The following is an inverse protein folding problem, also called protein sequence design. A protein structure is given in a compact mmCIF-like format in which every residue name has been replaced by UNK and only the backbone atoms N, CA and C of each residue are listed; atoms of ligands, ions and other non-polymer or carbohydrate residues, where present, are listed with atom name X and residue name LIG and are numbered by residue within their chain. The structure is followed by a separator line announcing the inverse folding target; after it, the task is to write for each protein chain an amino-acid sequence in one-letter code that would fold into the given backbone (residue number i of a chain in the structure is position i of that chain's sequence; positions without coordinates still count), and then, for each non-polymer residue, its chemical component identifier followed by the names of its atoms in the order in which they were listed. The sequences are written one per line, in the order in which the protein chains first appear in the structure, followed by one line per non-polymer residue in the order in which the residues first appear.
data_IF_490232117857
#
_entry.id   IF_490232117857
#
_cell.length_a   1.000
_cell.length_b   1.000
_cell.length_c   1.000
_cell.angle_alpha   90.00
_cell.angle_beta   90.00
_cell.angle_gamma   90.00
#
_symmetry.space_group_name_H-M   'P 1'
#
loop_
_entity.id
_entity.type
_entity.pdbx_description
1 polymer ?
#
# COMPACT_ATOMS: atom_id res chain seq x y z
N UNK A 1 -59.43 21.62 -5.81
CA UNK A 1 -59.90 22.72 -5.99
C UNK A 1 -58.91 23.97 -6.04
N UNK A 2 -58.20 23.35 -6.59
CA UNK A 2 -57.52 24.65 -8.45
C UNK A 2 -56.71 25.66 -7.25
N UNK A 3 -55.41 25.85 -8.05
CA UNK A 3 -54.61 25.92 -9.38
C UNK A 3 -53.42 26.36 -9.08
N UNK A 4 -52.01 25.69 -10.17
CA UNK A 4 -51.67 25.73 -10.93
C UNK A 4 -51.60 27.24 -11.38
N UNK A 5 -50.04 27.94 -11.53
CA UNK A 5 -49.97 28.34 -12.79
C UNK A 5 -48.16 28.83 -12.65
N UNK A 6 -47.53 28.43 -13.83
CA UNK A 6 -46.18 28.78 -13.78
C UNK A 6 -46.09 29.74 -14.50
N UNK A 7 -44.00 30.41 -15.02
CA UNK A 7 -43.96 30.91 -15.84
C UNK A 7 -42.01 31.53 -15.25
N UNK A 8 -41.23 31.05 -15.29
CA UNK A 8 -40.38 31.67 -16.61
C UNK A 8 -40.05 33.14 -16.52
N UNK A 9 -38.56 33.53 -16.89
CA UNK A 9 -37.14 33.00 -17.33
C UNK A 9 -36.43 33.96 -17.47
N UNK A 10 -34.95 33.80 -17.02
CA UNK A 10 -34.11 34.92 -17.91
C UNK A 10 -32.77 34.03 -17.75
N UNK A 11 -32.28 33.76 -19.19
CA UNK A 11 -31.01 33.59 -19.89
C UNK A 11 -30.16 35.01 -19.63
N UNK A 12 -28.73 34.98 -19.88
CA UNK A 12 -28.11 35.80 -20.00
C UNK A 12 -26.84 35.08 -20.39
N UNK A 13 -26.96 35.12 -22.05
CA UNK A 13 -25.62 34.98 -23.51
C UNK A 13 -25.24 36.15 -23.92
N UNK A 14 -24.04 36.77 -23.71
CA UNK A 14 -23.22 37.25 -24.50
C UNK A 14 -21.46 36.65 -24.66
N UNK A 15 -20.83 37.04 -25.25
CA UNK A 15 -20.72 36.95 -26.65
C UNK A 15 -19.63 37.50 -26.98
N UNK A 16 -19.01 36.52 -27.96
CA UNK A 16 -17.40 36.35 -29.07
C UNK A 16 -16.68 37.73 -29.07
N UNK A 17 -15.42 37.63 -29.13
CA UNK A 17 -14.56 38.13 -29.68
C UNK A 17 -13.62 37.44 -30.49
N UNK A 18 -13.47 37.59 -31.60
CA UNK A 18 -12.17 37.17 -32.62
C UNK A 18 -11.32 37.75 -32.66
N UNK A 19 -9.63 37.63 -32.79
CA UNK A 19 -9.26 37.86 -32.97
C UNK A 19 -7.86 37.02 -34.49
N UNK A 20 -8.15 37.29 -35.40
CA UNK A 20 -7.51 36.56 -36.35
C UNK A 20 -6.20 37.63 -36.75
N UNK A 21 -5.02 36.83 -37.04
CA UNK A 21 -3.53 37.49 -37.47
C UNK A 21 -3.20 36.28 -38.44
N UNK A 22 -3.09 36.89 -39.66
CA UNK A 22 -2.97 36.78 -40.76
C UNK A 22 -1.27 35.70 -40.90
N UNK A 23 -1.07 34.97 -41.99
CA UNK A 23 -0.12 34.35 -42.69
C UNK A 23 0.91 35.36 -43.03
N UNK A 24 2.24 35.01 -43.41
CA UNK A 24 2.98 35.72 -44.23
C UNK A 24 4.63 34.86 -43.86
N UNK A 25 4.60 33.80 -45.07
CA UNK A 25 6.02 33.07 -46.08
C UNK A 25 6.27 34.59 -46.57
N UNK A 26 7.81 34.40 -47.14
CA UNK A 26 8.11 34.94 -48.28
C UNK A 26 9.61 33.47 -48.15
N UNK A 27 9.55 32.69 -49.56
CA UNK A 27 10.14 31.88 -50.22
C UNK A 27 11.76 32.36 -50.40
N UNK A 28 12.27 31.66 -50.78
CA UNK A 28 13.47 31.66 -51.34
C UNK A 28 15.54 32.01 -51.96
N UNK A 29 16.11 30.97 -51.67
CA UNK A 29 17.28 31.35 -51.54
C UNK A 29 17.89 29.52 -51.06
N UNK A 30 18.29 29.46 -52.43
CA UNK A 30 19.16 28.21 -52.43
C UNK A 30 20.87 27.92 -52.17
N UNK A 31 21.62 26.75 -52.35
CA UNK A 31 22.68 26.23 -51.36
C UNK A 31 24.05 27.22 -51.61
N UNK A 32 25.15 26.49 -50.66
CA UNK A 32 26.07 26.93 -50.93
C UNK A 32 27.22 25.43 -50.66
N UNK A 33 27.75 24.48 -50.96
CA UNK A 33 27.93 23.30 -50.46
C UNK A 33 29.61 23.70 -51.06
N UNK A 34 30.31 23.54 -49.57
CA UNK A 34 32.02 23.74 -49.73
C UNK A 34 32.06 22.61 -48.52
N UNK A 35 33.22 21.40 -48.08
CA UNK A 35 33.63 20.33 -48.27
C UNK A 35 34.68 20.89 -47.10
N UNK A 36 34.66 20.13 -46.33
CA UNK A 36 36.48 20.13 -45.31
C UNK A 36 37.84 20.91 -45.71
N UNK A 37 37.76 20.87 -44.19
CA UNK A 37 39.30 21.36 -43.57
C UNK A 37 39.42 20.30 -42.05
N UNK A 38 40.27 19.64 -42.01
CA UNK A 38 40.72 18.58 -40.55
C UNK A 38 41.73 19.93 -39.87
N UNK A 39 41.10 19.52 -38.62
CA UNK A 39 42.23 20.29 -37.86
C UNK A 39 41.89 19.38 -36.08
N UNK A 40 43.13 18.34 -36.21
CA UNK A 40 43.00 17.48 -34.98
C UNK A 40 43.28 18.67 -33.97
N UNK A 41 42.27 18.12 -32.86
CA UNK A 41 42.87 18.50 -31.39
C UNK A 41 42.35 17.46 -30.57
N UNK A 42 43.13 16.36 -30.15
CA UNK A 42 42.95 15.38 -29.24
C UNK A 42 42.90 15.93 -27.87
N UNK A 43 41.88 16.43 -27.74
CA UNK A 43 41.52 16.88 -25.93
C UNK A 43 41.22 15.69 -25.32
N UNK A 44 41.72 15.20 -24.40
CA UNK A 44 41.78 14.38 -23.59
C UNK A 44 40.44 14.47 -23.25
N UNK A 45 39.25 14.31 -23.56
CA UNK A 45 38.11 14.46 -22.38
C UNK A 45 38.06 13.34 -21.33
N UNK A 46 38.14 13.74 -20.26
CA UNK A 46 37.90 13.07 -18.96
C UNK A 46 36.42 12.96 -19.30
N UNK A 47 36.01 11.35 -18.91
CA UNK A 47 34.95 11.25 -19.27
C UNK A 47 34.09 11.87 -18.06
N UNK A 48 33.45 12.68 -18.32
CA UNK A 48 32.19 13.31 -17.39
C UNK A 48 31.58 11.89 -16.95
N UNK A 49 31.06 11.40 -16.31
CA UNK A 49 29.84 10.25 -15.67
C UNK A 49 29.02 10.53 -16.97
N UNK A 50 28.35 9.97 -18.06
CA UNK A 50 27.52 9.61 -18.80
C UNK A 50 26.00 9.96 -17.99
N UNK A 51 25.60 10.92 -17.83
CA UNK A 51 24.31 11.42 -17.00
C UNK A 51 23.55 9.80 -18.27
N UNK A 52 23.04 8.89 -17.31
CA UNK A 52 21.70 8.07 -17.81
C UNK A 52 20.47 8.68 -17.78
N UNK A 53 19.67 8.28 -18.41
CA UNK A 53 18.37 9.14 -18.19
C UNK A 53 17.51 8.25 -17.21
N UNK A 54 16.60 8.53 -16.21
CA UNK A 54 15.95 8.30 -15.33
C UNK A 54 15.41 6.73 -16.18
N UNK A 55 14.78 6.88 -17.35
CA UNK A 55 14.14 5.84 -17.82
C UNK A 55 14.37 5.23 -18.50
N UNK A 56 15.75 5.11 -18.98
CA UNK A 56 16.52 3.92 -19.22
C UNK A 56 17.14 3.04 -18.48
N UNK A 57 17.47 3.60 -17.04
CA UNK A 57 18.39 3.31 -15.90
C UNK A 57 16.91 1.91 -15.51
N UNK A 58 15.37 2.59 -15.49
CA UNK A 58 14.47 2.47 -15.10
C UNK A 58 14.18 1.06 -15.61
N UNK A 59 13.51 1.05 -17.02
CA UNK A 59 13.32 0.01 -17.92
C UNK A 59 14.18 -1.07 -18.16
N UNK A 60 15.33 -1.05 -17.71
CA UNK A 60 16.60 -1.98 -17.55
C UNK A 60 16.07 -2.70 -16.65
N UNK A 61 16.10 -2.01 -15.14
CA UNK A 61 16.22 -2.52 -14.10
C UNK A 61 14.56 -3.54 -13.55
N UNK A 62 13.43 -2.54 -14.89
CA UNK A 62 12.13 -3.65 -15.37
C UNK A 62 12.56 -5.15 -15.77
N UNK A 63 13.63 -5.03 -16.64
CA UNK A 63 13.86 -6.26 -17.26
C UNK A 63 14.72 -6.97 -17.52
N UNK A 64 15.17 -6.52 -16.57
CA UNK A 64 16.84 -7.48 -16.46
C UNK A 64 16.74 -8.70 -15.29
N UNK A 65 17.79 -10.08 -15.72
CA UNK A 65 17.91 -10.96 -15.18
C UNK A 65 18.95 -11.15 -14.06
N UNK A 66 19.54 -9.80 -14.06
CA UNK A 66 20.76 -9.29 -13.60
C UNK A 66 20.45 -9.01 -11.81
N UNK A 67 20.26 -10.22 -11.45
CA UNK A 67 19.97 -10.27 -9.91
C UNK A 67 21.22 -9.74 -8.64
N UNK A 68 22.51 -9.96 -9.13
CA UNK A 68 23.39 -8.43 -8.49
C UNK A 68 22.95 -7.35 -8.59
N UNK A 69 22.48 -6.53 -9.89
CA UNK A 69 21.91 -5.10 -10.11
C UNK A 69 21.05 -5.12 -9.05
N UNK A 70 19.76 -5.66 -8.69
CA UNK A 70 18.72 -5.78 -8.69
C UNK A 70 19.37 -5.80 -7.55
N UNK A 71 20.07 -6.47 -6.70
CA UNK A 71 20.47 -6.47 -5.24
C UNK A 71 21.09 -5.22 -5.09
N UNK A 72 21.91 -5.03 -5.72
CA UNK A 72 22.56 -3.55 -5.49
C UNK A 72 21.42 -2.53 -5.54
N UNK A 73 20.74 -2.12 -5.69
CA UNK A 73 19.46 -1.35 -5.85
C UNK A 73 18.86 -1.61 -5.27
N UNK A 74 18.03 -2.28 -4.22
CA UNK A 74 17.73 -2.82 -3.53
C UNK A 74 17.81 -2.34 -2.18
N UNK A 75 19.35 -3.14 -1.54
CA UNK A 75 20.27 -2.39 -0.46
C UNK A 75 20.68 -1.26 -0.11
N UNK A 76 20.62 -0.20 -1.56
CA UNK A 76 21.25 1.09 -1.65
C UNK A 76 21.00 2.07 -0.94
N UNK A 77 21.62 2.60 0.31
CA UNK A 77 20.71 3.52 1.18
C UNK A 77 19.94 4.84 0.40
N UNK A 78 19.13 5.35 0.43
CA UNK A 78 18.59 6.62 -0.39
C UNK A 78 19.03 7.48 0.02
N UNK A 79 19.40 8.60 -0.71
CA UNK A 79 19.73 9.87 -0.58
C UNK A 79 18.54 10.66 0.54
N UNK A 80 19.81 11.12 0.94
CA UNK A 80 19.05 12.34 2.08
C UNK A 80 18.01 12.98 1.18
N UNK A 81 16.44 12.96 2.22
CA UNK A 81 15.21 13.71 1.59
C UNK A 81 15.29 15.18 1.15
N UNK A 82 16.54 15.77 1.80
CA UNK A 82 16.38 17.46 1.47
C UNK A 82 17.16 17.75 -0.17
N UNK A 83 17.48 16.39 -0.96
CA UNK A 83 18.25 16.19 -2.23
C UNK A 83 16.78 15.57 -3.24
N UNK A 84 15.59 16.27 -3.57
CA UNK A 84 14.24 15.68 -3.99
C UNK A 84 15.24 15.40 -5.14
N UNK A 85 15.64 15.97 -6.29
CA UNK A 85 15.70 14.83 -7.38
C UNK A 85 16.22 13.98 -7.29
N UNK A 86 17.72 13.51 -6.24
CA UNK A 86 18.08 12.36 -6.23
C UNK A 86 17.27 11.59 -5.69
N UNK A 87 16.97 11.69 -4.93
CA UNK A 87 15.71 11.00 -3.48
C UNK A 87 14.52 10.37 -4.31
N UNK A 88 13.71 11.37 -5.41
CA UNK A 88 12.74 11.08 -6.39
C UNK A 88 13.82 10.12 -7.21
N UNK A 89 14.27 10.21 -7.64
CA UNK A 89 15.30 9.14 -8.56
C UNK A 89 15.38 7.83 -8.34
N UNK A 90 16.23 7.44 -6.57
CA UNK A 90 16.16 6.20 -6.45
C UNK A 90 14.59 5.86 -5.99
N UNK A 91 13.49 6.32 -5.48
CA UNK A 91 12.54 5.53 -5.08
C UNK A 91 11.95 5.19 -6.27
N UNK A 92 11.99 6.07 -7.05
CA UNK A 92 11.42 5.64 -8.82
C UNK A 92 12.40 4.28 -9.00
N UNK A 93 13.76 4.05 -8.99
CA UNK A 93 14.14 2.96 -9.12
C UNK A 93 13.96 1.84 -8.46
N UNK A 94 13.86 2.05 -6.89
CA UNK A 94 13.14 1.02 -6.55
C UNK A 94 11.76 0.41 -6.43
N UNK A 95 11.00 1.21 -6.91
CA UNK A 95 9.80 1.02 -7.82
C UNK A 95 10.00 -0.30 -9.15
N UNK A 96 10.81 0.21 -9.84
CA UNK A 96 11.14 -1.01 -10.74
C UNK A 96 11.94 -2.50 -10.30
N UNK A 97 12.94 -2.18 -9.46
CA UNK A 97 13.19 -3.31 -8.00
C UNK A 97 12.49 -4.20 -7.70
N UNK A 98 11.18 -3.91 -7.36
CA UNK A 98 10.37 -4.09 -6.56
C UNK A 98 9.42 -5.18 -7.28
N UNK A 99 9.03 -3.97 -8.66
CA UNK A 99 8.19 -5.02 -9.82
C UNK A 99 8.60 -5.85 -10.09
N UNK A 100 10.07 -6.42 -10.73
CA UNK A 100 10.91 -7.54 -11.12
C UNK A 100 10.83 -8.68 -10.57
N UNK A 101 10.59 -9.67 -11.08
CA UNK A 101 10.24 -11.33 -10.47
C UNK A 101 11.74 -11.34 -10.00
N UNK A 102 12.70 -11.04 -10.85
CA UNK A 102 14.29 -11.54 -10.50
C UNK A 102 14.96 -10.70 -9.40
N UNK A 103 14.44 -10.06 -8.63
CA UNK A 103 14.93 -9.43 -7.65
C UNK A 103 14.81 -10.51 -6.14
N UNK A 104 16.01 -10.75 -5.86
CA UNK A 104 15.69 -11.78 -4.79
C UNK A 104 14.37 -11.99 -4.01
N UNK A 105 14.19 -12.70 -2.92
CA UNK A 105 13.13 -13.16 -2.25
C UNK A 105 13.39 -12.35 -0.69
N UNK A 106 14.69 -11.97 -0.42
CA UNK A 106 15.59 -11.46 0.61
C UNK A 106 15.32 -10.11 0.49
N UNK A 107 15.17 -9.43 -1.04
CA UNK A 107 15.23 -8.10 -1.31
C UNK A 107 14.01 -7.72 -1.56
N UNK A 108 13.13 -8.48 -1.47
CA UNK A 108 11.69 -8.52 -2.20
C UNK A 108 10.81 -7.70 -0.30
N UNK A 109 11.46 -8.87 0.34
CA UNK A 109 10.78 -9.28 1.81
C UNK A 109 11.61 -7.83 2.47
N UNK A 110 12.83 -7.45 2.41
CA UNK A 110 13.70 -6.17 2.79
C UNK A 110 12.50 -4.79 2.24
N UNK A 111 12.39 -5.15 1.20
CA UNK A 111 11.80 -3.67 0.94
C UNK A 111 10.35 -3.00 1.35
N UNK A 112 9.89 -4.51 1.55
CA UNK A 112 8.58 -5.08 2.10
C UNK A 112 8.22 -4.38 3.04
N UNK A 113 9.31 -4.53 3.82
CA UNK A 113 9.55 -4.20 5.54
C UNK A 113 9.92 -2.96 5.94
N UNK A 114 10.88 -2.14 5.23
CA UNK A 114 11.62 -0.70 5.64
C UNK A 114 11.21 0.02 4.57
N UNK A 115 10.97 -0.04 3.41
CA UNK A 115 10.41 1.46 2.58
C UNK A 115 8.68 1.78 2.68
N UNK A 116 8.86 3.16 3.24
CA UNK A 116 7.83 3.59 3.64
C UNK A 116 6.97 4.15 2.53
N UNK A 117 7.41 3.46 1.26
CA UNK A 117 6.93 4.26 0.00
C UNK A 117 5.31 3.43 -0.88
N UNK A 118 4.37 4.25 -0.62
CA UNK A 118 3.09 3.38 -1.42
C UNK A 118 3.37 2.55 -2.43
N UNK A 119 3.91 3.39 -3.40
CA UNK A 119 4.03 3.02 -4.72
C UNK A 119 5.01 1.59 -5.05
N UNK A 120 6.05 1.20 -4.02
CA UNK A 120 6.56 0.42 -3.63
C UNK A 120 5.50 -0.82 -2.88
N UNK A 121 4.85 -0.13 -1.86
CA UNK A 121 4.40 -1.47 -1.35
C UNK A 121 2.97 -1.60 -2.07
N UNK A 122 2.74 -1.14 -3.27
CA UNK A 122 1.75 -1.60 -3.71
C UNK A 122 1.81 -2.51 -4.03
N UNK A 123 3.00 -2.83 -5.23
CA UNK A 123 3.79 -3.74 -6.11
C UNK A 123 4.10 -4.86 -5.37
N UNK A 124 4.91 -4.59 -4.40
CA UNK A 124 4.87 -6.05 -3.29
C UNK A 124 3.78 -6.54 -2.80
N UNK A 125 2.70 -5.79 -2.16
CA UNK A 125 1.40 -6.21 -1.67
C UNK A 125 1.00 -7.21 -2.86
N UNK A 126 1.18 -7.77 -4.45
CA UNK A 126 0.78 -8.47 -5.33
C UNK A 126 1.88 -9.37 -5.75
N UNK A 127 2.63 -9.55 -4.44
CA UNK A 127 3.83 -10.50 -5.09
C UNK A 127 3.34 -11.88 -4.91
N UNK A 128 4.08 -12.59 -6.07
CA UNK A 128 3.75 -14.28 -6.09
C UNK A 128 3.70 -14.68 -4.53
N UNK A 129 4.85 -14.34 -3.67
CA UNK A 129 5.41 -14.98 -2.60
C UNK A 129 4.45 -14.73 -1.17
N UNK A 130 3.63 -15.11 -0.73
CA UNK A 130 2.84 -14.71 0.70
C UNK A 130 4.16 -14.30 1.67
N UNK A 131 5.48 -14.66 1.74
CA UNK A 131 6.05 -14.05 2.58
C UNK A 131 6.88 -12.23 2.27
N UNK A 132 6.42 -12.15 1.38
CA UNK A 132 6.77 -10.95 0.78
C UNK A 132 5.18 -9.68 0.99
N UNK A 133 4.41 -10.26 0.72
CA UNK A 133 3.01 -9.40 1.08
C UNK A 133 2.95 -9.72 2.51
N UNK A 134 2.61 -10.53 3.26
CA UNK A 134 3.08 -10.46 4.90
C UNK A 134 3.79 -9.33 5.52
N UNK A 135 5.16 -9.06 4.62
CA UNK A 135 6.07 -7.73 5.11
C UNK A 135 5.34 -7.10 4.87
N UNK A 136 4.57 -7.03 3.75
CA UNK A 136 4.05 -5.43 2.89
C UNK A 136 2.38 -5.06 4.57
N UNK A 137 2.38 -6.24 4.65
CA UNK A 137 0.71 -6.16 6.05
C UNK A 137 1.43 -6.14 7.10
N UNK A 138 3.01 -6.13 7.63
CA UNK A 138 3.31 -5.87 8.45
C UNK A 138 3.76 -4.76 8.85
N UNK A 139 4.20 -4.08 7.79
CA UNK A 139 4.58 -2.42 7.75
C UNK A 139 4.03 -1.45 8.53
N UNK A 140 4.37 -0.73 9.88
CA UNK A 140 3.78 0.26 9.84
C UNK A 140 3.92 1.78 9.46
N UNK A 141 4.44 1.69 8.38
CA UNK A 141 4.38 2.95 7.73
C UNK A 141 3.29 2.66 6.12
N UNK A 142 2.90 1.45 6.15
CA UNK A 142 1.80 1.46 5.69
C UNK A 142 0.33 2.18 5.15
N UNK A 143 -0.32 2.74 4.49
CA UNK A 143 -1.14 3.40 4.39
C UNK A 143 -2.63 2.40 4.92
N UNK A 144 -3.29 2.89 5.40
CA UNK A 144 -4.92 2.09 6.09
C UNK A 144 -5.51 1.44 4.97
N UNK A 145 -5.72 1.56 3.83
CA UNK A 145 -6.18 1.23 2.40
C UNK A 145 -5.85 0.22 2.22
N UNK A 146 -3.99 -0.31 2.01
CA UNK A 146 -3.76 -1.13 1.51
C UNK A 146 -3.69 -2.52 2.93
N UNK A 147 -3.80 -1.82 4.03
CA UNK A 147 -3.25 -3.27 4.85
C UNK A 147 -5.38 -3.35 5.16
N UNK A 148 -5.96 -2.65 4.60
CA UNK A 148 -7.13 -3.51 4.40
C UNK A 148 -7.74 -4.06 3.51
N UNK A 149 -6.82 -4.07 2.12
CA UNK A 149 -6.59 -4.86 1.26
C UNK A 149 -6.59 -6.16 1.56
N UNK A 150 -4.66 -6.24 2.13
CA UNK A 150 -4.03 -7.60 2.94
C UNK A 150 -5.00 -8.24 3.75
N UNK A 151 -6.16 -7.66 4.72
CA UNK A 151 -6.52 -8.75 5.96
C UNK A 151 -7.82 -9.59 5.00
N UNK A 152 -8.07 -9.46 3.38
CA UNK A 152 -8.84 -10.14 2.43
C UNK A 152 -7.73 -11.23 1.84
N UNK A 153 -6.32 -11.19 2.28
CA UNK A 153 -5.20 -11.87 1.37
C UNK A 153 -5.56 -13.35 1.55
N UNK A 154 -5.67 -14.25 0.10
CA UNK A 154 -5.52 -15.31 0.21
C UNK A 154 -4.51 -16.44 1.38
N UNK A 155 -4.07 -15.89 1.39
CA UNK A 155 -2.81 -16.31 2.32
C UNK A 155 -3.17 -15.91 3.95
N UNK A 156 -3.46 -17.28 4.93
CA UNK A 156 -3.84 -16.50 6.06
C UNK A 156 -2.89 -15.51 7.09
N UNK A 157 -1.37 -16.40 6.92
CA UNK A 157 -0.50 -15.68 7.79
C UNK A 157 -0.04 -14.24 7.24
N UNK A 158 -0.89 -13.70 6.02
CA UNK A 158 -0.70 -12.38 5.50
C UNK A 158 -2.16 -11.42 6.04
N UNK A 159 -3.06 -12.22 6.43
CA UNK A 159 -4.46 -11.57 6.91
C UNK A 159 -4.36 -11.19 8.54
N UNK A 160 -3.15 -12.91 9.05
CA UNK A 160 -3.21 -12.44 10.49
C UNK A 160 -2.35 -11.12 10.80
N UNK A 161 -1.09 -10.98 9.95
CA UNK A 161 -0.14 -9.55 9.86
C UNK A 161 -0.94 -8.45 9.76
N UNK A 162 -2.03 -8.42 8.63
CA UNK A 162 -2.85 -7.41 8.54
C UNK A 162 -3.49 -6.90 9.94
N UNK A 163 -4.66 -7.83 9.94
CA UNK A 163 -5.19 -7.62 11.00
C UNK A 163 -4.40 -6.82 12.70
N UNK A 164 -3.13 -7.54 12.92
CA UNK A 164 -2.83 -6.98 13.98
C UNK A 164 -1.79 -5.67 13.80
N UNK A 165 -1.96 -5.25 12.32
CA UNK A 165 -0.86 -3.82 12.24
C UNK A 165 -1.75 -2.90 12.68
N UNK A 166 -1.60 -1.55 13.59
CA UNK A 166 -2.39 -0.83 13.88
C UNK A 166 -3.04 0.78 12.86
N UNK A 167 -2.53 0.49 11.83
CA UNK A 167 -3.23 1.08 10.45
C UNK A 167 -4.45 0.36 10.29
N UNK A 168 -4.70 -1.15 10.53
CA UNK A 168 -6.02 -1.47 10.16
C UNK A 168 -7.08 -0.47 10.75
N UNK A 169 -7.72 -0.33 10.12
CA UNK A 169 -9.28 0.17 10.73
C UNK A 169 -10.35 -0.79 11.35
N UNK A 170 -10.61 -0.60 12.32
CA UNK A 170 -11.54 -0.85 13.26
C UNK A 170 -13.01 -1.71 12.59
N UNK A 171 -13.19 -1.23 11.28
CA UNK A 171 -14.23 -2.34 10.63
C UNK A 171 -13.56 -3.00 9.95
N UNK A 172 -11.92 -3.00 9.56
CA UNK A 172 -11.41 -4.46 9.18
C UNK A 172 -11.64 -5.40 10.12
N UNK A 173 -10.86 -5.00 11.47
CA UNK A 173 -10.66 -5.82 12.56
C UNK A 173 -11.57 -6.83 13.13
N UNK A 174 -13.21 -6.07 12.38
CA UNK A 174 -14.30 -6.44 13.51
C UNK A 174 -14.85 -7.47 12.07
N UNK A 175 -14.39 -7.00 10.95
CA UNK A 175 -14.93 -8.26 9.27
C UNK A 175 -13.87 -9.31 9.63
N UNK A 176 -12.54 -9.38 10.16
CA UNK A 176 -11.66 -10.42 10.67
C UNK A 176 -11.86 -11.27 11.33
N UNK A 177 -12.31 -10.43 13.04
CA UNK A 177 -12.77 -11.13 14.07
C UNK A 177 -14.12 -12.08 13.92
N UNK A 178 -14.87 -11.70 13.43
CA UNK A 178 -16.28 -12.17 12.19
C UNK A 178 -15.77 -13.48 11.56
N UNK A 179 -14.91 -13.23 10.92
CA UNK A 179 -14.48 -14.43 9.90
C UNK A 179 -13.77 -15.91 10.57
N UNK A 180 -14.84 -17.01 10.49
CA UNK A 180 -14.68 -18.40 10.47
C UNK A 180 -13.10 -18.90 10.66
N UNK A 181 -12.49 -18.67 9.42
CA UNK A 181 -11.08 -19.19 9.08
C UNK A 181 -9.89 -18.17 9.88
N UNK A 182 -9.92 -17.33 10.19
CA UNK A 182 -8.83 -16.37 11.63
C UNK A 182 -8.45 -17.55 12.50
N UNK A 183 -7.24 -17.58 12.48
CA UNK A 183 -6.95 -18.62 13.70
C UNK A 183 -6.77 -18.25 14.94
N UNK A 184 -6.88 -18.88 15.96
CA UNK A 184 -6.92 -18.54 17.47
C UNK A 184 -6.18 -17.54 17.79
N UNK A 185 -5.11 -17.82 17.93
CA UNK A 185 -3.74 -16.47 18.30
C UNK A 185 -4.07 -15.30 17.68
N UNK A 186 -4.34 -14.84 16.33
CA UNK A 186 -4.73 -13.78 16.26
C UNK A 186 -5.92 -13.37 16.76
N UNK A 187 -7.25 -14.49 17.13
CA UNK A 187 -8.13 -13.80 17.52
C UNK A 187 -7.71 -13.68 19.11
N UNK A 188 -7.08 -14.38 19.67
CA UNK A 188 -6.67 -13.78 21.06
C UNK A 188 -6.07 -12.45 20.89
N UNK A 189 -5.25 -11.97 20.21
CA UNK A 189 -4.52 -10.79 19.69
C UNK A 189 -5.78 -9.66 19.79
N UNK A 190 -7.08 -9.93 19.01
CA UNK A 190 -7.83 -8.85 18.53
C UNK A 190 -8.75 -9.33 19.51
N UNK A 191 -8.55 -10.32 20.60
CA UNK A 191 -9.69 -9.71 22.33
C UNK A 191 -8.61 -8.88 23.06
N UNK A 192 -7.28 -8.49 22.83
CA UNK A 192 -6.88 -7.57 23.57
C UNK A 192 -6.84 -6.24 23.06
N UNK A 193 -7.28 -5.77 22.29
CA UNK A 193 -7.70 -4.50 21.76
C UNK A 193 -8.50 -3.32 22.88
N UNK A 194 -8.05 -2.26 23.28
CA UNK A 194 -9.05 -1.37 23.92
C UNK A 194 -8.88 -1.58 25.16
N UNK A 195 -7.78 -2.90 25.44
CA UNK A 195 -7.65 -3.18 27.06
C UNK A 195 -6.12 -3.30 27.13
N UNK A 196 -5.41 -4.22 26.71
CA UNK A 196 -3.67 -4.60 26.69
C UNK A 196 -3.11 -3.45 25.50
N UNK A 197 -3.60 -4.04 24.73
CA UNK A 197 -3.09 -3.56 23.32
C UNK A 197 -4.09 -2.17 23.00
N UNK A 198 -3.30 -1.22 22.54
CA UNK A 198 -3.68 0.11 21.96
C UNK A 198 -4.81 0.57 23.61
N UNK A 199 -4.61 0.44 24.40
CA UNK A 199 -5.92 0.99 25.61
C UNK A 199 -6.25 2.94 25.52
N UNK A 200 -6.00 3.21 24.76
CA UNK A 200 -6.00 4.52 24.36
C UNK A 200 -7.46 4.70 23.09
N UNK A 201 -7.86 3.38 22.67
CA UNK A 201 -8.85 2.90 21.69
C UNK A 201 -10.43 3.23 21.43
N UNK A 202 -11.40 3.26 20.82
CA UNK A 202 -12.56 3.89 21.34
C UNK A 202 -13.13 2.73 21.79
N UNK A 203 -13.65 3.07 23.03
CA UNK A 203 -14.35 1.84 23.99
C UNK A 203 -15.26 1.15 23.06
N UNK A 204 -16.53 1.52 22.29
CA UNK A 204 -17.31 0.56 21.51
C UNK A 204 -16.73 0.38 20.34
N UNK A 205 -15.63 0.72 19.49
CA UNK A 205 -15.43 0.00 18.36
C UNK A 205 -14.54 -1.32 19.11
N UNK A 206 -13.67 -1.24 20.09
CA UNK A 206 -13.00 -2.13 20.43
C UNK A 206 -13.82 -2.99 21.52
N UNK A 207 -14.33 -2.57 22.18
CA UNK A 207 -15.38 -3.74 22.19
C UNK A 207 -16.46 -4.46 21.57
N UNK A 208 -16.60 -4.21 19.97
CA UNK A 208 -17.50 -4.75 18.86
C UNK A 208 -16.65 -5.65 18.24
N UNK A 209 -15.35 -5.78 18.34
CA UNK A 209 -14.32 -6.49 17.72
C UNK A 209 -14.19 -7.42 18.86
N UNK A 210 -13.80 -7.60 20.19
CA UNK A 210 -13.83 -8.32 21.27
C UNK A 210 -14.84 -9.49 21.27
N UNK A 211 -16.66 -8.95 21.28
CA UNK A 211 -17.59 -9.21 20.81
C UNK A 211 -17.45 -10.11 19.80
N UNK A 212 -16.76 -9.80 18.63
CA UNK A 212 -16.78 -10.42 17.41
C UNK A 212 -15.81 -12.02 17.96
N UNK A 213 -14.99 -11.80 17.95
CA UNK A 213 -13.83 -12.73 18.94
C UNK A 213 -14.82 -13.57 19.59
N UNK A 214 -15.14 -13.28 20.95
CA UNK A 214 -16.29 -14.22 21.37
C UNK A 214 -17.13 -14.96 21.10
N UNK A 215 -17.58 -14.23 19.53
CA UNK A 215 -18.71 -15.23 18.88
C UNK A 215 -17.92 -16.13 18.32
N UNK A 216 -16.37 -16.33 17.61
CA UNK A 216 -16.19 -16.56 16.77
C UNK A 216 -15.77 -18.29 16.73
N UNK A 217 -15.81 -18.96 16.51
CA UNK A 217 -16.05 -20.70 15.88
C UNK A 217 -14.55 -20.97 16.64
N UNK A 218 -13.67 -20.20 16.22
CA UNK A 218 -11.81 -20.39 15.90
C UNK A 218 -11.40 -19.74 17.32
N UNK A 219 -12.43 -19.17 18.43
CA UNK A 219 -11.67 -18.74 19.77
C UNK A 219 -11.52 -19.52 20.99
N UNK A 220 -10.20 -19.38 20.98
CA UNK A 220 -9.24 -20.96 21.85
C UNK A 220 -10.58 -20.60 23.58
N UNK A 221 -10.15 -21.62 24.11
CA UNK A 221 -10.81 -21.56 25.86
C UNK A 221 -10.23 -20.72 26.30
N UNK A 222 -8.95 -20.38 26.45
CA UNK A 222 -8.68 -19.45 27.41
C UNK A 222 -8.83 -18.25 26.93
N UNK A 223 -8.84 -17.62 25.57
CA UNK A 223 -9.38 -16.55 25.07
C UNK A 223 -11.07 -16.28 25.41
N UNK A 224 -11.98 -17.04 25.28
CA UNK A 224 -13.00 -17.52 26.26
C UNK A 224 -13.33 -16.72 27.66
N UNK A 225 -12.57 -17.60 28.52
CA UNK A 225 -11.95 -17.48 29.81
C UNK A 225 -11.61 -15.97 30.29
N UNK A 226 -11.15 -15.16 29.66
CA UNK A 226 -10.58 -14.00 29.75
C UNK A 226 -11.54 -13.17 29.51
N UNK A 227 -12.38 -13.29 28.39
CA UNK A 227 -13.44 -12.45 27.83
C UNK A 227 -14.60 -12.92 29.01
N UNK A 228 -14.42 -13.68 29.37
CA UNK A 228 -15.69 -13.39 30.59
C UNK A 228 -16.15 -12.91 31.49
N UNK A 229 -14.57 -11.99 31.66
CA UNK A 229 -14.51 -11.33 33.04
C UNK A 229 -14.11 -9.71 32.54
N UNK A 230 -14.71 -9.59 30.96
CA UNK A 230 -14.44 -8.32 30.53
C UNK A 230 -15.59 -7.45 30.89
N UNK A 231 -15.09 -5.90 30.96
CA UNK A 231 -15.75 -4.80 31.42
C UNK A 231 -16.93 -4.64 30.62
N UNK A 232 -16.95 -5.05 29.18
CA UNK A 232 -18.31 -5.00 28.27
C UNK A 232 -19.14 -5.51 28.65
N UNK A 233 -20.52 -6.01 29.68
CA UNK A 233 -21.08 -7.11 29.70
C UNK A 233 -21.70 -7.71 28.66
N UNK A 234 -21.63 -7.50 27.78
CA UNK A 234 -21.95 -7.76 26.52
C UNK A 234 -20.84 -8.82 25.54
N UNK A 235 -20.04 -8.39 26.32
CA UNK A 235 -18.52 -9.31 25.88
C UNK A 235 -18.58 -10.73 26.94
N UNK A 236 -18.92 -9.61 27.71
CA UNK A 236 -18.23 -11.29 28.76
C UNK A 236 -19.64 -12.36 28.68
N UNK A 237 -21.00 -12.08 28.57
CA UNK A 237 -22.09 -12.68 28.24
C UNK A 237 -21.92 -13.60 27.29
N UNK A 238 -21.51 -12.88 26.15
CA UNK A 238 -21.36 -14.01 24.70
C UNK A 238 -19.75 -14.78 25.00
N UNK A 239 -18.82 -14.64 25.89
CA UNK A 239 -17.74 -15.48 26.63
C UNK A 239 -18.71 -16.50 27.50
N UNK A 240 -19.10 -16.34 28.02
CA UNK A 240 -19.60 -17.51 28.98
C UNK A 240 -20.70 -18.26 28.19
N UNK A 241 -21.97 -17.69 27.28
CA UNK A 241 -22.41 -18.51 26.82
C UNK A 241 -21.50 -19.36 26.20
N UNK A 242 -20.82 -18.94 25.19
CA UNK A 242 -19.79 -20.09 24.71
C UNK A 242 -19.29 -20.84 25.07
N UNK A 243 -19.04 -20.41 26.57
CA UNK A 243 -18.12 -21.86 27.36
C UNK A 243 -19.07 -22.60 28.08
N UNK A 244 -20.60 -22.06 28.16
CA UNK A 244 -21.49 -23.29 28.73
C UNK A 244 -21.95 -24.45 27.62
N UNK A 245 -21.99 -23.73 26.41
CA UNK A 245 -22.25 -25.05 25.55
C UNK A 245 -21.21 -25.66 24.83
N UNK A 246 -19.70 -25.59 25.07
CA UNK A 246 -18.74 -25.89 24.53
C UNK A 246 -18.64 -27.49 25.92
N UNK A 247 -19.10 -27.10 27.04
CA UNK A 247 -18.99 -27.78 27.89
C UNK A 247 -20.03 -28.93 27.82
N UNK A 248 -21.01 -28.53 27.09
CA UNK A 248 -22.12 -29.75 26.99
C UNK A 248 -22.14 -30.51 26.33
N UNK A 249 -20.77 -30.15 25.30
CA UNK A 249 -20.83 -30.50 23.91
C UNK A 249 -19.43 -31.81 23.62
N UNK A 250 -18.44 -31.54 24.90
CA UNK A 250 -17.62 -32.94 26.08
C UNK A 250 -18.19 -33.72 26.55
N UNK A 251 -19.19 -33.34 27.05
CA UNK A 251 -20.06 -34.30 27.80
C UNK A 251 -21.08 -34.98 27.19
N UNK A 252 -21.29 -35.02 26.03
CA UNK A 252 -22.08 -36.26 25.32
C UNK A 252 -21.20 -36.85 24.01
#
# INVERSE_FOLDING_TARGET
MSEMTASQHEEASAASQDVQTRDQQPQGGQPVDSQDAQADSQTSASAAPAFEPLTVTYERLRHTDDVEELHGFARRPLPDRSLQAAFSRATALLEAVAGNQHTPLEDRVFLATEMPFPNILVKLSEDSEPQVRRAVAANQDDKNWLVGRLTKDPDPSVRDAALRNPRTSWKMRLEGAQNPEVDADTLDFLSTLGVSCEPGAPVVLAGMVRRAVALNPRASRETLQRLSSDASASVAQCAKHRLETDSTVESN
#
